data_IF_415553108803
#
_entry.id   IF_415553108803
#
_cell.length_a   1.000
_cell.length_b   1.000
_cell.length_c   1.000
_cell.angle_alpha   90.00
_cell.angle_beta   90.00
_cell.angle_gamma   90.00
#
_symmetry.space_group_name_H-M   'P 1'
#
loop_
_entity.id
_entity.type
_entity.pdbx_description
1 polymer ?
#
# COMPACT_ATOMS: atom_id res chain seq x y z
N UNK A 1 12.95 0.12 10.68
CA UNK A 1 14.04 0.81 10.59
C UNK A 1 14.60 0.95 9.12
N UNK A 2 14.43 1.71 8.37
CA UNK A 2 14.52 1.49 7.03
C UNK A 2 15.89 1.13 6.62
N UNK A 3 16.41 0.15 5.76
CA UNK A 3 17.92 -0.61 5.52
C UNK A 3 18.09 0.94 4.83
N UNK A 4 19.44 0.71 5.24
CA UNK A 4 21.01 1.45 4.82
C UNK A 4 20.70 2.28 3.63
N UNK A 5 20.63 1.77 2.91
CA UNK A 5 20.34 2.15 0.98
C UNK A 5 19.51 2.76 1.82
N UNK A 6 18.02 2.98 2.06
CA UNK A 6 16.86 3.18 1.93
C UNK A 6 17.07 5.22 2.61
N UNK A 7 17.69 4.49 3.65
CA UNK A 7 18.02 6.05 4.83
C UNK A 7 19.03 7.09 3.73
N UNK A 8 20.25 6.24 2.92
CA UNK A 8 20.91 6.38 2.19
C UNK A 8 20.05 7.43 1.01
N UNK A 9 19.06 6.83 0.71
CA UNK A 9 18.38 7.84 -0.56
C UNK A 9 17.35 8.49 -0.07
N UNK A 10 16.81 8.73 0.94
CA UNK A 10 16.35 9.66 1.71
C UNK A 10 17.03 10.87 2.03
N UNK A 11 18.22 10.66 2.66
CA UNK A 11 19.10 11.57 2.96
C UNK A 11 19.69 12.69 1.81
N UNK A 12 19.21 11.34 0.90
CA UNK A 12 20.26 12.06 -0.57
C UNK A 12 18.52 13.14 -1.35
N UNK A 13 17.89 12.50 -0.63
CA UNK A 13 16.36 13.57 -1.40
C UNK A 13 16.47 14.92 -0.06
N UNK A 14 16.70 14.68 0.62
CA UNK A 14 16.91 15.77 1.49
C UNK A 14 18.13 16.88 1.34
N UNK A 15 19.17 16.60 0.54
CA UNK A 15 20.37 17.17 0.44
C UNK A 15 21.37 17.22 1.49
N UNK A 16 21.05 15.89 2.48
CA UNK A 16 22.26 15.48 3.12
C UNK A 16 23.11 14.81 3.04
N UNK A 17 22.82 14.34 1.95
CA UNK A 17 24.09 13.83 1.01
C UNK A 17 24.03 13.43 -0.33
N UNK A 18 25.20 13.90 -1.04
CA UNK A 18 25.25 14.28 -2.73
C UNK A 18 24.55 12.63 -3.38
N UNK A 19 24.37 13.29 -4.18
CA UNK A 19 22.90 12.98 -5.11
C UNK A 19 23.97 11.80 -5.44
N UNK A 20 25.32 12.26 -6.57
CA UNK A 20 26.19 11.51 -7.24
C UNK A 20 27.33 10.69 -6.67
N UNK A 21 27.77 10.53 -5.25
CA UNK A 21 28.57 9.98 -4.52
C UNK A 21 27.74 8.50 -4.16
N UNK A 22 28.93 7.42 -4.55
CA UNK A 22 29.38 6.50 -3.62
C UNK A 22 29.55 6.52 -2.25
N UNK A 23 28.56 6.86 -1.40
CA UNK A 23 28.88 7.43 -0.42
C UNK A 23 29.39 6.07 0.61
N UNK A 24 30.87 5.59 0.59
CA UNK A 24 31.17 4.28 1.90
C UNK A 24 30.27 4.81 3.45
N UNK A 25 30.19 3.32 3.70
CA UNK A 25 29.68 3.45 5.37
C UNK A 25 30.46 4.10 5.94
N UNK A 26 32.10 3.88 5.88
CA UNK A 26 32.71 5.08 6.76
C UNK A 26 32.39 6.60 6.23
N UNK A 27 32.24 7.24 5.47
CA UNK A 27 32.08 8.40 4.76
C UNK A 27 30.38 8.83 6.02
N UNK A 28 29.42 7.95 5.58
CA UNK A 28 27.97 7.70 6.14
C UNK A 28 28.07 7.71 7.90
N UNK A 29 29.44 7.08 8.52
CA UNK A 29 29.33 7.37 9.70
C UNK A 29 29.73 8.27 10.40
N UNK A 30 30.83 8.89 9.91
CA UNK A 30 31.38 10.58 10.01
C UNK A 30 29.91 11.43 10.01
N UNK A 31 29.60 11.44 9.04
CA UNK A 31 28.42 12.29 8.90
C UNK A 31 27.01 12.27 9.49
N UNK A 32 26.92 10.91 10.05
CA UNK A 32 25.49 10.61 10.79
C UNK A 32 26.56 9.31 12.00
N UNK A 33 26.53 10.11 12.90
CA UNK A 33 27.80 8.89 13.84
C UNK A 33 26.82 8.32 14.76
N UNK A 34 27.08 7.12 14.97
CA UNK A 34 26.79 6.05 15.04
C UNK A 34 26.86 6.08 16.61
N UNK A 35 25.60 5.47 17.22
CA UNK A 35 25.66 5.03 18.69
C UNK A 35 24.72 3.57 18.74
N UNK A 36 25.92 2.58 19.68
CA UNK A 36 26.89 2.82 19.85
C UNK A 36 28.07 3.05 18.77
N UNK A 37 29.37 3.28 18.19
CA UNK A 37 30.32 3.35 17.76
C UNK A 37 30.88 2.06 16.26
N UNK A 38 30.65 2.49 15.00
CA UNK A 38 30.91 1.24 14.50
C UNK A 38 29.68 0.29 13.74
N UNK A 39 28.59 1.01 14.58
CA UNK A 39 27.32 0.19 14.04
C UNK A 39 26.50 0.62 12.93
N UNK A 40 26.42 -0.43 11.67
CA UNK A 40 25.69 0.24 10.61
C UNK A 40 23.90 0.26 10.85
N UNK A 41 23.19 -0.11 12.10
CA UNK A 41 22.21 -0.03 12.55
C UNK A 41 22.18 1.33 12.90
N UNK A 42 23.43 2.02 14.03
CA UNK A 42 23.54 3.08 14.54
C UNK A 42 23.56 4.50 13.61
N UNK A 43 24.24 3.73 12.94
CA UNK A 43 24.31 5.03 11.03
C UNK A 43 22.62 5.33 10.59
N UNK A 44 22.34 4.49 10.26
CA UNK A 44 20.60 4.64 10.12
C UNK A 44 19.62 5.15 10.95
N UNK A 45 20.08 4.87 12.18
CA UNK A 45 19.30 5.51 13.42
C UNK A 45 19.88 7.32 12.94
N UNK A 46 21.07 6.97 13.23
CA UNK A 46 21.16 8.74 13.15
C UNK A 46 21.15 9.41 12.34
N UNK A 47 20.89 9.04 11.21
CA UNK A 47 20.25 9.45 9.73
C UNK A 47 18.87 10.06 9.71
N UNK A 48 18.15 9.59 11.43
CA UNK A 48 16.83 10.14 11.39
C UNK A 48 15.48 9.55 10.30
N UNK A 49 15.88 8.19 10.37
CA UNK A 49 14.95 7.05 9.97
C UNK A 49 13.43 7.26 10.47
N UNK A 50 12.09 7.21 10.23
CA UNK A 50 10.96 8.00 10.34
C UNK A 50 10.52 7.54 11.82
N UNK A 51 10.18 8.32 13.12
CA UNK A 51 9.64 7.88 14.10
C UNK A 51 8.84 6.64 13.92
N UNK A 52 9.12 5.10 14.76
CA UNK A 52 8.15 4.43 14.37
C UNK A 52 6.35 5.12 15.32
N UNK A 53 5.76 4.62 14.05
CA UNK A 53 4.18 4.50 14.33
C UNK A 53 3.73 3.71 14.70
N UNK A 54 3.94 2.81 15.90
CA UNK A 54 2.97 1.56 16.16
C UNK A 54 1.24 1.43 15.90
N UNK A 55 1.03 0.52 15.36
CA UNK A 55 -0.41 0.20 15.46
C UNK A 55 -0.62 -0.71 16.99
N UNK A 56 -1.76 -0.07 17.64
CA UNK A 56 -2.90 -1.42 18.28
C UNK A 56 -3.47 -2.65 17.41
N UNK A 57 -3.48 -4.00 17.41
CA UNK A 57 -4.08 -4.59 16.91
C UNK A 57 -4.98 -5.33 17.71
N UNK A 58 -6.30 -5.22 17.90
CA UNK A 58 -7.35 -5.52 19.07
C UNK A 58 -8.37 -6.45 18.84
N UNK A 59 -8.04 -7.57 19.07
CA UNK A 59 -9.14 -8.60 19.21
C UNK A 59 -10.62 -8.18 20.15
N UNK A 60 -11.77 -8.54 19.23
CA UNK A 60 -12.81 -8.11 20.03
C UNK A 60 -13.83 -9.01 19.71
N UNK A 61 -14.02 -9.30 20.72
CA UNK A 61 -15.13 -9.89 20.90
C UNK A 61 -16.92 -9.65 21.12
N UNK A 62 -17.68 -9.15 20.69
CA UNK A 62 -18.99 -8.59 20.69
C UNK A 62 -19.79 -9.04 21.80
N UNK A 63 -20.48 -8.26 22.90
CA UNK A 63 -21.26 -8.40 23.80
C UNK A 63 -22.16 -9.34 23.78
N UNK A 64 -22.04 -10.59 24.30
CA UNK A 64 -22.66 -11.52 24.13
C UNK A 64 -22.55 -12.38 23.30
N UNK A 65 -21.92 -12.58 22.89
CA UNK A 65 -21.37 -13.53 21.62
C UNK A 65 -20.39 -14.84 22.44
N UNK A 66 -20.58 -15.80 22.70
CA UNK A 66 -19.57 -16.35 23.15
C UNK A 66 -18.62 -16.71 23.05
N UNK A 67 -17.20 -17.55 23.77
CA UNK A 67 -16.02 -17.29 22.31
C UNK A 67 -15.99 -18.57 21.74
N UNK A 68 -15.60 -18.23 20.12
CA UNK A 68 -15.23 -19.02 19.50
C UNK A 68 -13.84 -19.19 18.63
N UNK A 69 -13.48 -20.58 19.78
CA UNK A 69 -12.35 -20.77 19.20
C UNK A 69 -11.97 -21.44 17.96
N UNK A 70 -12.99 -22.17 17.40
CA UNK A 70 -12.33 -22.42 16.01
C UNK A 70 -12.13 -21.07 14.53
N UNK A 71 -12.93 -20.04 15.31
CA UNK A 71 -12.81 -18.31 13.90
C UNK A 71 -11.65 -17.89 14.73
N UNK A 72 -11.70 -17.02 16.39
CA UNK A 72 -10.65 -16.88 17.05
C UNK A 72 -9.83 -16.91 17.34
N UNK A 73 -8.98 -18.65 17.20
CA UNK A 73 -7.65 -18.85 17.20
C UNK A 73 -6.73 -18.82 15.76
N UNK A 74 -7.36 -19.25 14.86
CA UNK A 74 -7.15 -18.64 13.48
C UNK A 74 -6.52 -17.13 13.78
N UNK A 75 -7.72 -16.43 13.70
CA UNK A 75 -7.29 -15.20 13.37
C UNK A 75 -6.47 -14.73 14.74
N UNK A 76 -6.29 -14.97 15.68
CA UNK A 76 -5.16 -14.45 16.48
C UNK A 76 -3.75 -14.89 16.03
N UNK A 77 -3.91 -16.10 15.82
CA UNK A 77 -2.57 -17.09 15.27
C UNK A 77 -1.60 -15.84 13.88
N UNK A 78 -2.90 -15.79 13.07
CA UNK A 78 -2.37 -14.93 11.77
C UNK A 78 -2.03 -13.08 12.21
N UNK A 79 -2.90 -13.06 13.07
CA UNK A 79 -2.40 -11.07 13.46
C UNK A 79 -1.17 -11.40 14.53
N UNK A 80 -0.85 -12.55 15.01
CA UNK A 80 0.33 -12.24 16.27
C UNK A 80 1.35 -12.43 15.22
N UNK A 81 1.28 -13.83 14.08
CA UNK A 81 2.19 -13.80 13.21
C UNK A 81 3.17 -12.56 12.36
N UNK A 82 1.52 -11.81 11.57
CA UNK A 82 2.13 -11.05 10.58
C UNK A 82 2.70 -9.60 11.52
N UNK A 83 2.52 -10.14 12.82
CA UNK A 83 2.91 -8.56 13.90
C UNK A 83 3.61 -9.05 14.87
N UNK A 84 4.41 -9.97 14.43
CA UNK A 84 5.83 -10.26 15.48
C UNK A 84 7.08 -9.44 15.51
N UNK A 85 7.16 -8.70 14.42
CA UNK A 85 8.39 -7.97 14.13
C UNK A 85 9.14 -9.27 13.37
N UNK A 86 8.61 -10.24 13.00
CA UNK A 86 9.50 -11.33 12.37
C UNK A 86 9.50 -11.07 10.65
N UNK A 87 10.69 -11.50 9.58
CA UNK A 87 10.97 -11.07 8.43
C UNK A 87 10.11 -11.35 7.31
N UNK A 88 9.48 -10.67 6.65
CA UNK A 88 8.31 -10.77 5.65
C UNK A 88 7.19 -10.53 6.43
N UNK A 89 6.85 -9.79 7.65
CA UNK A 89 5.52 -9.09 8.52
C UNK A 89 5.09 -8.03 7.63
N UNK A 90 4.03 -7.46 8.06
CA UNK A 90 3.56 -6.47 7.93
C UNK A 90 4.10 -5.10 8.47
N UNK A 91 5.22 -5.32 9.23
CA UNK A 91 6.43 -4.39 9.65
C UNK A 91 7.48 -4.29 8.75
N UNK A 92 7.82 -5.06 7.47
CA UNK A 92 8.11 -5.27 6.78
C UNK A 92 7.89 -5.14 5.12
N UNK A 93 6.70 -5.67 4.94
CA UNK A 93 5.87 -4.86 4.12
C UNK A 93 5.52 -3.06 4.34
N UNK A 94 5.39 -2.55 5.26
CA UNK A 94 5.45 -1.51 5.26
C UNK A 94 6.73 -0.57 4.67
N UNK A 95 7.79 -0.91 5.65
CA UNK A 95 9.14 -0.38 5.58
C UNK A 95 9.54 -0.06 4.04
N UNK A 96 8.81 -1.92 3.33
CA UNK A 96 9.31 -1.67 1.85
C UNK A 96 8.28 -1.10 0.87
N UNK A 97 7.29 -1.04 0.94
CA UNK A 97 6.21 -0.62 0.12
C UNK A 97 6.13 1.17 0.11
N UNK A 98 6.58 1.58 1.25
CA UNK A 98 6.83 3.07 1.50
C UNK A 98 7.88 3.66 1.18
N UNK A 99 8.79 2.49 0.69
CA UNK A 99 10.39 3.22 0.94
C UNK A 99 11.28 3.64 2.09
N UNK A 100 10.80 3.03 3.13
CA UNK A 100 11.45 3.33 4.29
C UNK A 100 10.77 4.55 5.22
N UNK A 101 9.67 5.07 4.76
CA UNK A 101 9.01 6.23 5.25
C UNK A 101 8.16 5.77 6.01
N UNK A 102 7.37 4.48 6.13
CA UNK A 102 6.89 4.16 7.52
C UNK A 102 7.63 3.27 8.26
N UNK A 103 7.52 3.06 9.68
CA UNK A 103 7.80 2.34 10.13
C UNK A 103 6.67 1.85 11.29
N UNK A 104 6.15 0.25 11.10
CA UNK A 104 5.19 0.14 12.06
C UNK A 104 5.91 -0.54 13.72
N UNK A 105 7.17 -0.61 13.22
CA UNK A 105 7.42 -1.61 15.00
C UNK A 105 7.16 -0.75 15.76
N UNK A 106 6.93 -1.57 16.83
CA UNK A 106 5.93 -1.52 18.50
C UNK A 106 5.29 -1.90 18.28
N UNK A 107 4.27 -2.17 17.38
CA UNK A 107 3.09 -2.31 17.00
C UNK A 107 3.02 -3.60 17.86
N UNK A 108 1.42 -3.97 18.63
CA UNK A 108 1.04 -4.86 19.38
C UNK A 108 -0.04 -5.43 19.16
N UNK A 109 -0.02 -6.95 19.20
CA UNK A 109 -1.26 -7.57 19.22
C UNK A 109 -2.01 -8.17 20.58
N UNK A 110 -3.13 -7.24 21.04
CA UNK A 110 -4.07 -7.56 22.32
C UNK A 110 -4.45 -8.30 21.91
N UNK A 111 -4.79 -9.84 23.31
CA UNK A 111 -5.74 -10.57 23.32
C UNK A 111 -7.38 -10.10 23.49
N UNK A 112 -7.84 -11.24 23.51
CA UNK A 112 -9.72 -10.90 22.99
C UNK A 112 -10.15 -10.35 24.03
N UNK A 113 -10.72 -8.97 23.71
CA UNK A 113 -11.64 -8.16 24.65
C UNK A 113 -12.79 -8.10 24.02
N UNK A 114 -13.88 -7.76 25.14
CA UNK A 114 -15.44 -7.86 24.75
C UNK A 114 -15.93 -6.44 24.80
N UNK A 115 -16.36 -5.78 23.73
CA UNK A 115 -16.64 -5.06 23.35
C UNK A 115 -17.85 -4.67 23.76
N UNK A 116 -18.54 -3.39 23.91
CA UNK A 116 -20.08 -2.91 24.76
C UNK A 116 -20.83 -3.24 23.92
N UNK A 117 -21.02 -3.35 21.98
CA UNK A 117 -21.63 -3.42 21.40
C UNK A 117 -22.21 -4.90 21.10
N UNK A 118 -23.89 -5.19 21.45
CA UNK A 118 -24.01 -6.58 20.91
C UNK A 118 -23.81 -6.80 19.53
N UNK A 119 -24.20 -7.83 19.11
CA UNK A 119 -23.59 -8.62 17.31
C UNK A 119 -24.60 -7.44 16.40
N UNK A 120 -26.17 -7.34 16.86
CA UNK A 120 -27.29 -6.62 16.69
C UNK A 120 -27.05 -5.43 16.30
N UNK A 121 -25.83 -4.60 17.18
CA UNK A 121 -26.00 -3.53 17.35
C UNK A 121 -24.68 -2.71 16.37
N UNK A 122 -23.77 -4.07 15.75
CA UNK A 122 -22.50 -3.74 14.99
C UNK A 122 -22.84 -3.64 13.89
N UNK A 123 -23.72 -3.96 12.95
CA UNK A 123 -24.26 -3.68 11.66
C UNK A 123 -23.96 -2.61 11.19
N UNK A 124 -23.84 -2.15 10.13
CA UNK A 124 -24.20 -1.29 8.82
C UNK A 124 -23.24 0.30 9.44
N UNK A 125 -23.82 1.37 8.86
CA UNK A 125 -23.38 3.16 9.31
C UNK A 125 -23.73 4.02 9.30
N UNK A 126 -23.83 5.31 9.57
CA UNK A 126 -24.59 6.29 9.90
C UNK A 126 -25.54 6.51 8.57
N UNK A 127 -24.88 5.88 7.59
CA UNK A 127 -26.11 5.91 6.08
C UNK A 127 -26.64 4.88 5.63
N UNK A 128 -27.00 4.22 6.56
CA UNK A 128 -27.75 2.63 6.38
C UNK A 128 -28.95 3.45 7.65
N UNK A 129 -29.96 2.35 6.79
CA UNK A 129 -31.50 1.90 7.81
C UNK A 129 -31.64 0.49 8.29
N UNK A 130 -31.11 0.42 9.64
CA UNK A 130 -30.70 1.21 10.60
C UNK A 130 -29.65 1.75 10.55
N UNK A 131 -29.33 2.72 11.28
CA UNK A 131 -28.18 3.35 11.25
C UNK A 131 -27.21 1.82 12.54
N UNK A 132 -26.00 1.73 11.45
CA UNK A 132 -25.02 1.51 12.69
C UNK A 132 -23.93 2.12 13.21
N UNK A 133 -22.80 1.96 13.85
CA UNK A 133 -21.81 2.39 14.02
C UNK A 133 -20.89 2.68 12.85
N UNK A 134 -20.86 2.06 12.20
CA UNK A 134 -19.93 2.18 11.39
C UNK A 134 -17.95 2.09 11.45
N UNK A 135 -17.51 1.87 10.52
CA UNK A 135 -16.29 1.52 11.24
C UNK A 135 -15.39 1.70 12.14
N UNK A 136 -15.51 3.33 12.61
CA UNK A 136 -14.83 4.12 12.86
C UNK A 136 -15.31 3.98 14.73
N UNK A 137 -16.74 3.44 14.93
CA UNK A 137 -17.30 3.17 16.29
C UNK A 137 -17.13 1.89 16.63
N UNK A 138 -16.81 0.83 15.51
CA UNK A 138 -16.24 -0.73 15.69
C UNK A 138 -15.00 -0.40 16.30
N UNK A 139 -14.58 0.64 15.60
CA UNK A 139 -12.80 0.32 16.23
C UNK A 139 -12.62 0.99 17.18
N UNK A 140 -13.39 2.37 17.84
CA UNK A 140 -13.50 2.84 18.82
C UNK A 140 -13.95 1.75 20.05
N UNK A 141 -14.89 0.93 19.62
CA UNK A 141 -15.96 0.09 20.58
C UNK A 141 -14.26 -0.81 21.16
N UNK A 142 -13.17 -1.21 20.12
CA UNK A 142 -12.47 -1.84 20.79
C UNK A 142 -11.27 -0.97 21.29
N UNK A 143 -11.02 0.08 21.19
CA UNK A 143 -10.09 0.94 21.90
C UNK A 143 -10.35 1.10 23.18
N UNK A 144 -12.20 1.54 23.70
CA UNK A 144 -12.68 1.83 24.91
C UNK A 144 -12.64 0.56 25.59
N UNK A 145 -12.95 -0.98 25.11
CA UNK A 145 -12.72 -2.40 25.45
C UNK A 145 -11.21 -2.37 26.25
N UNK A 146 -10.68 -2.29 25.41
CA UNK A 146 -8.95 -2.49 25.74
C UNK A 146 -8.53 -1.35 26.84
N UNK A 147 -8.68 0.20 26.95
CA UNK A 147 -8.62 0.65 27.87
C UNK A 147 -9.09 0.02 28.99
N UNK A 148 -10.51 -0.03 29.55
CA UNK A 148 -11.15 -0.69 30.32
C UNK A 148 -9.82 -2.34 31.52
N UNK A 149 -9.53 -2.82 30.23
CA UNK A 149 -8.14 -3.58 30.93
C UNK A 149 -7.19 -3.03 31.68
N UNK A 150 -7.03 -1.61 31.75
CA UNK A 150 -5.86 -0.41 32.23
C UNK A 150 -4.44 -0.44 30.85
N UNK A 151 -4.72 -0.89 29.91
CA UNK A 151 -3.50 -0.56 28.59
C UNK A 151 -3.68 0.76 28.04
N UNK A 152 -2.62 1.42 28.47
CA UNK A 152 -2.38 3.08 27.77
C UNK A 152 -2.28 3.08 26.48
N UNK A 153 -3.27 3.40 25.62
CA UNK A 153 -3.41 3.33 24.31
C UNK A 153 -2.76 4.49 23.94
N UNK A 154 -2.36 5.88 23.92
CA UNK A 154 -1.23 6.78 23.72
C UNK A 154 -0.35 6.82 22.88
N UNK A 155 0.43 5.99 23.15
CA UNK A 155 1.87 5.50 22.25
C UNK A 155 1.29 5.01 20.88
N UNK A 156 0.47 4.43 20.19
CA UNK A 156 0.31 4.15 19.19
C UNK A 156 -0.76 4.91 18.71
N UNK A 157 -0.40 5.43 17.17
CA UNK A 157 -0.42 6.43 15.83
C UNK A 157 -1.69 5.40 15.19
N UNK A 158 -2.15 4.55 15.11
CA UNK A 158 -3.25 3.63 15.00
C UNK A 158 -4.25 2.56 15.08
N UNK A 159 -5.22 1.70 15.15
CA UNK A 159 -5.86 1.08 15.53
C UNK A 159 -6.67 -0.16 14.44
N UNK A 160 -6.46 -1.27 14.80
CA UNK A 160 -6.91 -2.06 14.20
C UNK A 160 -7.64 -2.58 15.46
N UNK A 161 -9.01 -2.87 15.00
CA UNK A 161 -9.95 -3.50 15.52
C UNK A 161 -10.35 -5.25 14.68
N UNK A 162 -10.27 -6.17 15.29
CA UNK A 162 -10.50 -7.28 14.80
C UNK A 162 -11.63 -8.36 15.35
N UNK A 163 -12.52 -8.41 14.38
CA UNK A 163 -13.93 -9.46 14.65
C UNK A 163 -14.16 -10.53 13.93
N UNK A 164 -14.83 -11.45 14.22
CA UNK A 164 -14.43 -12.63 13.47
C UNK A 164 -16.02 -12.88 12.66
N UNK A 165 -16.70 -12.35 13.10
CA UNK A 165 -17.90 -11.95 12.06
C UNK A 165 -18.22 -11.28 11.16
N UNK A 166 -18.52 -11.02 10.06
CA UNK A 166 -18.70 -11.04 9.22
C UNK A 166 -19.91 -9.77 9.06
N UNK A 167 -21.06 -10.03 9.74
CA UNK A 167 -22.40 -9.79 9.56
C UNK A 167 -22.75 -9.50 11.06
N UNK A 168 -23.67 -8.88 11.44
CA UNK A 168 -24.69 -8.14 12.71
C UNK A 168 -25.52 -9.55 12.94
N UNK A 169 -26.09 -9.73 11.55
CA UNK A 169 -27.32 -11.00 11.11
C UNK A 169 -26.72 -12.61 10.60
N UNK A 170 -26.74 -13.39 11.44
CA UNK A 170 -27.03 -14.65 9.96
C UNK A 170 -27.68 -14.83 9.21
N UNK A 171 -27.29 -15.34 7.82
CA UNK A 171 -27.85 -15.81 6.82
C UNK A 171 -28.03 -14.54 5.77
N UNK A 172 -27.55 -13.68 6.19
CA UNK A 172 -27.77 -12.15 5.44
C UNK A 172 -27.64 -12.72 3.87
N UNK A 173 -26.34 -13.11 3.54
CA UNK A 173 -26.18 -13.89 2.24
C UNK A 173 -26.87 -15.50 2.14
N UNK A 174 -27.41 -15.38 1.59
CA UNK A 174 -28.07 -16.69 1.12
C UNK A 174 -26.88 -17.89 0.90
N UNK A 175 -27.07 -19.21 1.04
CA UNK A 175 -25.28 -20.14 0.71
C UNK A 175 -25.43 -20.31 -0.70
N UNK A 176 -24.76 -20.28 -0.85
CA UNK A 176 -24.40 -20.25 -2.94
C UNK A 176 -24.54 -19.00 -3.67
N UNK A 177 -24.73 -17.97 -2.58
CA UNK A 177 -24.03 -16.48 -3.20
C UNK A 177 -23.40 -15.50 -2.70
N UNK A 178 -22.89 -14.43 -2.99
CA UNK A 178 -22.16 -13.64 -3.09
C UNK A 178 -22.59 -11.91 -3.04
N UNK A 179 -21.85 -11.43 -2.11
CA UNK A 179 -22.54 -9.80 -1.83
C UNK A 179 -23.08 -9.28 -3.04
N UNK A 180 -22.27 -9.36 -4.40
CA UNK A 180 -22.24 -9.08 -5.39
C UNK A 180 -23.67 -9.29 -6.21
N UNK A 181 -23.97 -10.78 -5.78
CA UNK A 181 -25.73 -10.87 -6.14
C UNK A 181 -26.82 -10.53 -5.27
N UNK A 182 -26.77 -9.83 -4.45
CA UNK A 182 -27.33 -9.48 -3.57
C UNK A 182 -27.46 -7.88 -3.18
N UNK A 183 -29.13 -7.32 -3.66
CA UNK A 183 -29.21 -5.90 -3.32
C UNK A 183 -28.19 -5.35 -2.19
N UNK A 184 -27.79 -4.26 -2.66
CA UNK A 184 -26.79 -3.08 -1.48
C UNK A 184 -28.08 -2.98 -0.34
N UNK A 185 -28.95 -2.49 -0.58
CA UNK A 185 -29.89 -2.29 0.41
C UNK A 185 -30.68 -3.54 1.79
N UNK A 186 -29.70 -4.61 0.94
CA UNK A 186 -30.69 -5.96 1.92
C UNK A 186 -29.27 -6.25 2.57
N UNK A 187 -28.11 -6.36 2.75
CA UNK A 187 -27.14 -6.57 3.06
C UNK A 187 -25.86 -5.68 3.74
N UNK A 188 -26.49 -4.57 3.21
CA UNK A 188 -25.24 -3.23 3.87
C UNK A 188 -25.45 -2.80 5.53
N UNK A 189 -26.98 -2.66 5.92
CA UNK A 189 -27.92 -2.49 7.09
C UNK A 189 -27.02 -3.40 7.98
N UNK A 190 -26.22 -4.84 7.80
CA UNK A 190 -26.11 -5.79 8.62
C UNK A 190 -24.74 -6.16 8.50
N UNK A 191 -23.71 -5.27 7.59
CA UNK A 191 -22.43 -5.22 7.66
C UNK A 191 -21.60 -5.17 8.60
N UNK A 192 -20.29 -5.50 8.69
CA UNK A 192 -20.11 -4.81 9.94
C UNK A 192 -18.74 -4.00 9.48
N UNK A 193 -18.55 -4.03 8.06
CA UNK A 193 -17.64 -3.36 7.50
C UNK A 193 -16.24 -3.18 8.06
N UNK A 194 -15.49 -4.08 7.06
CA UNK A 194 -14.11 -4.27 7.24
C UNK A 194 -13.47 -3.29 6.23
N UNK A 195 -13.35 -2.31 6.88
CA UNK A 195 -12.59 -0.90 6.71
C UNK A 195 -12.33 -0.15 7.26
N UNK A 196 -11.18 1.23 6.35
CA UNK A 196 -10.58 1.61 7.57
C UNK A 196 -11.44 3.45 7.18
N UNK A 197 -11.08 4.10 8.44
CA UNK A 197 -11.25 5.32 8.58
C UNK A 197 -10.55 6.93 9.02
N UNK A 198 -9.52 7.10 8.07
CA UNK A 198 -8.06 7.79 8.81
C UNK A 198 -7.37 6.33 9.61
N UNK A 199 -6.56 7.03 10.33
CA UNK A 199 -5.89 5.49 11.37
C UNK A 199 -6.61 4.50 12.41
N UNK A 200 -7.99 4.62 12.26
CA UNK A 200 -9.27 3.45 12.80
C UNK A 200 -9.26 2.50 12.03
N UNK A 201 -8.50 1.61 11.79
CA UNK A 201 -9.16 0.06 10.72
C UNK A 201 -10.42 -1.47 11.55
N UNK A 202 -11.18 -1.41 11.05
CA UNK A 202 -12.33 -2.72 11.32
C UNK A 202 -11.46 -3.56 10.24
N UNK A 203 -11.31 -4.84 11.04
CA UNK A 203 -11.18 -5.86 9.90
C UNK A 203 -11.86 -7.13 10.95
N UNK A 204 -12.92 -7.49 9.30
CA UNK A 204 -13.57 -8.65 9.29
C UNK A 204 -13.18 -10.13 8.54
N UNK A 205 -13.44 -11.10 8.60
CA UNK A 205 -13.24 -12.20 7.84
C UNK A 205 -13.32 -11.69 6.32
N UNK A 206 -12.29 -12.53 4.94
CA UNK A 206 -11.80 -13.21 5.60
C UNK A 206 -10.39 -12.23 6.01
N UNK A 207 -9.42 -12.61 7.00
CA UNK A 207 -8.47 -12.08 7.65
C UNK A 207 -7.33 -12.55 6.54
N UNK A 208 -6.55 -11.22 6.20
CA UNK A 208 -5.44 -11.89 5.23
C UNK A 208 -4.38 -10.55 5.19
N UNK A 209 -3.48 -10.77 5.08
CA UNK A 209 -2.66 -9.65 5.39
C UNK A 209 -2.47 -8.43 4.08
N UNK A 210 -2.77 -8.87 3.26
CA UNK A 210 -3.19 -8.02 1.91
C UNK A 210 -4.22 -6.72 2.43
N UNK A 211 -5.28 -7.77 2.95
CA UNK A 211 -6.23 -6.43 2.87
C UNK A 211 -5.72 -6.02 4.92
N UNK A 212 -5.24 -6.35 5.37
CA UNK A 212 -4.70 -5.91 6.75
C UNK A 212 -3.59 -4.21 5.95
N UNK A 213 -3.19 -4.65 5.21
CA UNK A 213 -2.28 -3.72 4.21
C UNK A 213 -2.61 -2.77 4.00
N UNK A 214 -4.05 -3.09 3.15
CA UNK A 214 -4.76 -2.13 2.32
C UNK A 214 -5.46 -1.08 3.35
N UNK A 215 -5.87 -1.27 4.24
CA UNK A 215 -6.58 -0.92 5.24
C UNK A 215 -6.00 -0.36 6.06
N UNK A 216 -4.65 -0.66 6.52
CA UNK A 216 -3.83 -0.20 6.86
C UNK A 216 -2.87 1.60 6.22
N UNK A 217 -3.22 1.41 4.85
CA UNK A 217 -3.09 2.29 3.89
C UNK A 217 -4.00 3.03 3.44
N UNK A 218 -5.21 3.47 4.20
CA UNK A 218 -5.96 4.50 4.27
C UNK A 218 -5.85 4.95 5.69
N UNK A 219 -4.92 4.58 6.69
CA UNK A 219 -4.41 5.01 7.72
C UNK A 219 -3.31 5.79 7.51
N UNK A 220 -2.94 5.78 6.72
CA UNK A 220 -1.52 6.27 5.85
C UNK A 220 -1.28 7.59 5.06
N UNK A 221 -3.09 7.72 4.12
CA UNK A 221 -3.53 8.44 3.69
C UNK A 221 -4.18 8.32 2.41
N UNK A 222 -3.82 6.96 2.07
CA UNK A 222 -3.84 6.64 0.98
C UNK A 222 -5.34 6.33 0.44
N UNK A 223 -5.31 6.17 -1.19
CA UNK A 223 -7.06 6.22 -1.69
C UNK A 223 -7.18 5.46 -2.44
N UNK A 224 -8.10 4.10 -2.69
CA UNK A 224 -8.26 3.43 -4.00
C UNK A 224 -7.72 3.66 -5.23
N UNK A 225 -7.37 2.93 -5.83
CA UNK A 225 -6.98 3.62 -7.58
C UNK A 225 -8.34 3.14 -8.11
N UNK A 226 -8.69 3.41 -9.01
CA UNK A 226 -9.67 4.00 -9.80
C UNK A 226 -9.07 3.11 -11.23
N UNK A 227 -10.81 2.83 -12.11
CA UNK A 227 -10.68 2.93 -13.62
C UNK A 227 -10.47 4.21 -14.23
N UNK A 228 -10.23 4.52 -15.62
CA UNK A 228 -10.00 5.44 -16.44
C UNK A 228 -11.52 6.19 -16.64
N UNK A 229 -12.80 6.23 -15.84
CA UNK A 229 -13.45 6.56 -16.02
C UNK A 229 -13.73 7.02 -15.11
N UNK A 230 -13.77 6.75 -13.22
CA UNK A 230 -13.73 7.27 -12.23
C UNK A 230 -14.79 6.24 -11.68
N UNK A 231 -15.59 5.19 -12.21
CA UNK A 231 -16.51 4.46 -12.18
C UNK A 231 -16.31 3.64 -10.98
N UNK A 232 -15.39 3.06 -10.59
CA UNK A 232 -14.67 1.88 -10.49
C UNK A 232 -13.43 1.79 -8.97
N UNK A 233 -13.39 1.99 -7.81
CA UNK A 233 -12.26 1.39 -7.36
C UNK A 233 -12.01 -0.43 -7.56
N UNK A 234 -10.31 -0.19 -6.65
CA UNK A 234 -9.90 -1.77 -6.98
C UNK A 234 -9.26 -1.95 -8.46
N UNK A 235 -8.76 -0.99 -9.31
CA UNK A 235 -8.93 -1.05 -10.66
C UNK A 235 -7.11 -1.64 -10.91
N UNK A 236 -6.14 -1.46 -10.28
CA UNK A 236 -4.81 -1.20 -10.73
C UNK A 236 -4.36 -2.71 -10.22
N UNK A 237 -3.98 -3.64 -10.82
CA UNK A 237 -3.31 -4.72 -10.41
C UNK A 237 -1.81 -5.41 -9.68
N UNK A 238 -1.12 -3.85 -10.00
CA UNK A 238 -0.13 -3.63 -9.02
C UNK A 238 0.01 -2.59 -7.83
N UNK A 239 -1.37 -2.33 -7.38
CA UNK A 239 -1.07 -1.27 -6.37
C UNK A 239 -1.90 -1.73 -5.26
N UNK A 240 -1.40 -1.62 -4.12
CA UNK A 240 -1.93 -2.32 -3.25
C UNK A 240 -3.52 -1.40 -2.63
N UNK A 241 -3.89 -0.48 -2.82
CA UNK A 241 -4.72 -0.04 -2.99
C UNK A 241 -6.13 -0.22 -4.05
N UNK A 242 -5.63 -1.19 -4.76
CA UNK A 242 -6.81 -2.62 -5.44
C UNK A 242 -6.94 -3.46 -4.92
N UNK A 243 -6.64 -3.69 -3.34
CA UNK A 243 -6.74 -5.09 -2.89
C UNK A 243 -6.56 -6.24 -3.68
N UNK A 244 -5.35 -6.65 -4.39
CA UNK A 244 -4.99 -7.39 -4.95
C UNK A 244 -4.77 -8.46 -4.35
N UNK A 245 -5.29 -10.14 -3.92
CA UNK A 245 -3.92 -10.78 -3.54
C UNK A 245 -3.01 -11.40 -4.12
N UNK A 246 -1.69 -10.58 -5.08
CA UNK A 246 -0.75 -10.61 -5.58
C UNK A 246 0.35 -11.95 -5.18
N UNK A 247 0.62 -12.31 -4.12
CA UNK A 247 1.69 -13.27 -3.53
C UNK A 247 1.21 -14.50 -2.23
N UNK A 248 1.30 -15.64 -2.45
CA UNK A 248 1.01 -16.36 -1.23
C UNK A 248 2.36 -16.33 -0.67
N UNK A 249 2.20 -15.97 0.69
CA UNK A 249 3.53 -16.62 1.74
C UNK A 249 3.31 -17.71 2.56
N UNK A 250 4.29 -18.56 2.29
CA UNK A 250 4.09 -19.48 3.27
C UNK A 250 4.22 -19.65 4.76
N UNK A 251 5.09 -18.95 4.96
CA UNK A 251 5.55 -18.69 6.34
C UNK A 251 4.48 -18.28 6.94
N UNK A 252 2.97 -17.34 6.65
CA UNK A 252 2.18 -16.93 6.88
C UNK A 252 0.80 -17.47 6.80
N UNK A 253 0.64 -17.83 5.52
CA UNK A 253 -0.32 -18.71 5.21
C UNK A 253 -1.41 -17.83 4.78
N UNK A 254 -1.06 -16.65 4.18
CA UNK A 254 -1.96 -15.74 3.66
C UNK A 254 -1.36 -14.86 2.67
N UNK A 255 -1.85 -13.95 1.79
CA UNK A 255 -1.61 -13.18 0.48
C UNK A 255 -0.50 -11.61 1.19
N UNK A 256 0.65 -11.28 0.14
CA UNK A 256 0.71 -10.12 0.63
C UNK A 256 0.72 -9.24 -0.71
N UNK A 257 1.37 -7.99 -1.09
CA UNK A 257 1.02 -7.73 -2.04
C UNK A 257 -0.29 -7.16 -2.62
N UNK A 258 -0.31 -6.50 -3.73
CA UNK A 258 0.97 -5.73 -4.49
C UNK A 258 1.45 -4.99 -3.39
N UNK A 259 2.81 -3.99 -4.04
CA UNK A 259 3.66 -3.37 -3.33
C UNK A 259 2.20 -1.63 -3.44
N UNK A 260 2.41 -0.40 -2.67
CA UNK A 260 2.17 0.98 -2.61
C UNK A 260 2.89 1.15 -4.78
N UNK A 261 2.09 1.77 -5.36
CA UNK A 261 1.92 2.15 -6.76
C UNK A 261 3.04 3.40 -6.26
N UNK A 262 3.56 3.89 -7.63
CA UNK A 262 4.51 5.17 -7.24
C UNK A 262 4.18 6.48 -7.44
N UNK A 263 2.99 6.43 -7.63
CA UNK A 263 1.99 7.30 -7.72
C UNK A 263 1.39 8.02 -5.65
N UNK A 264 1.14 6.77 -5.34
CA UNK A 264 0.78 7.16 -4.27
C UNK A 264 1.73 7.64 -3.41
N UNK A 265 3.22 6.82 -3.82
CA UNK A 265 3.97 7.26 -3.11
C UNK A 265 4.81 8.78 -3.49
N UNK A 266 4.65 9.53 -4.56
CA UNK A 266 4.88 10.54 -5.04
C UNK A 266 3.52 11.51 -4.02
N UNK A 267 2.33 11.09 -4.07
CA UNK A 267 1.56 12.27 -3.64
C UNK A 267 1.57 11.94 -1.78
N UNK A 268 2.12 10.90 -1.00
CA UNK A 268 2.92 10.93 0.22
C UNK A 268 4.28 11.84 0.74
N UNK A 269 4.69 11.97 -0.32
CA UNK A 269 6.82 12.28 -0.30
C UNK A 269 7.02 11.36 0.22
N UNK A 270 6.55 10.07 -0.17
CA UNK A 270 7.56 8.97 0.09
C UNK A 270 8.48 8.46 -1.05
N UNK A 271 8.56 8.60 -1.76
CA UNK A 271 9.37 9.08 -3.32
C UNK A 271 10.69 9.27 -3.35
N UNK A 272 11.79 8.90 -3.74
CA UNK A 272 13.04 9.34 -3.68
C UNK A 272 12.96 10.50 -4.64
N UNK A 273 12.70 12.33 -4.82
CA UNK A 273 12.57 12.87 -5.81
C UNK A 273 13.32 13.13 -6.69
N UNK A 274 14.59 12.79 -6.17
CA UNK A 274 15.40 13.01 -6.98
C UNK A 274 15.67 11.51 -8.06
N UNK A 275 15.20 11.15 -8.24
CA UNK A 275 14.29 9.56 -8.96
C UNK A 275 13.46 9.70 -9.62
N UNK A 276 12.38 10.57 -9.83
CA UNK A 276 11.86 10.98 -10.75
C UNK A 276 12.00 12.18 -11.26
N UNK A 277 11.66 11.16 -12.79
CA UNK A 277 11.62 12.46 -13.94
C UNK A 277 10.37 13.19 -14.12
N UNK A 278 10.57 14.71 -14.14
CA UNK A 278 9.84 15.42 -14.44
C UNK A 278 10.04 15.82 -15.97
N UNK A 279 8.61 15.82 -16.97
CA UNK A 279 8.95 16.43 -18.52
C UNK A 279 8.28 17.38 -18.86
N UNK A 280 8.78 18.84 -19.68
CA UNK A 280 8.29 19.34 -19.65
C UNK A 280 7.07 19.63 -20.69
N UNK A 281 6.51 19.04 -21.12
CA UNK A 281 5.80 18.72 -22.08
C UNK A 281 6.46 18.94 -23.79
N UNK A 282 7.31 18.95 -24.00
CA UNK A 282 8.24 19.12 -25.30
C UNK A 282 7.93 17.83 -26.07
N UNK A 283 8.07 16.83 -25.71
CA UNK A 283 7.46 15.23 -26.26
C UNK A 283 6.58 15.70 -27.41
N UNK A 284 5.16 16.54 -26.70
CA UNK A 284 4.16 16.24 -27.81
C UNK A 284 4.34 17.05 -28.82
N UNK A 285 5.26 17.52 -28.98
CA UNK A 285 5.75 18.75 -30.22
C UNK A 285 6.82 17.71 -30.93
N UNK A 286 7.02 16.79 -30.30
CA UNK A 286 8.05 15.87 -30.86
C UNK A 286 7.73 14.71 -31.77
N UNK A 287 8.11 14.81 -32.85
CA UNK A 287 7.02 13.77 -33.78
C UNK A 287 7.76 12.64 -33.54
N UNK A 288 9.14 12.07 -32.95
CA UNK A 288 9.69 11.04 -32.58
C UNK A 288 9.21 10.68 -30.99
N UNK A 289 8.58 11.53 -29.96
CA UNK A 289 7.97 11.10 -28.94
C UNK A 289 9.18 11.53 -27.94
N UNK A 290 9.05 11.00 -26.60
CA UNK A 290 10.25 11.04 -25.75
C UNK A 290 10.63 9.88 -25.19
N UNK A 291 11.81 9.07 -24.73
CA UNK A 291 12.10 7.80 -24.44
C UNK A 291 13.17 8.45 -22.77
N UNK A 292 12.32 7.52 -21.64
CA UNK A 292 12.72 7.59 -20.38
C UNK A 292 12.90 6.02 -20.00
N UNK A 293 14.27 5.88 -19.11
CA UNK A 293 14.90 4.75 -18.48
C UNK A 293 13.98 5.15 -17.29
N UNK A 294 13.26 3.39 -16.96
CA UNK A 294 12.86 3.49 -15.77
C UNK A 294 13.54 2.18 -14.79
N UNK A 295 13.54 2.03 -13.62
CA UNK A 295 13.42 0.89 -12.79
C UNK A 295 12.06 0.67 -11.78
N UNK A 296 11.99 -0.36 -11.43
CA UNK A 296 11.12 -0.59 -10.55
C UNK A 296 11.61 -0.26 -8.97
N UNK A 297 10.20 0.63 -8.48
CA UNK A 297 10.34 1.69 -7.19
C UNK A 297 11.48 0.89 -5.87
N UNK A 298 11.40 -0.35 -5.79
CA UNK A 298 12.00 -1.35 -4.73
C UNK A 298 13.46 -1.69 -5.48
N UNK A 299 14.21 -1.48 -6.89
CA UNK A 299 14.79 -1.52 -6.98
C UNK A 299 16.20 0.01 -6.79
N UNK A 300 16.27 0.29 -5.47
CA UNK A 300 17.56 1.58 -5.74
C UNK A 300 18.63 1.17 -6.25
N UNK A 301 18.91 -0.18 -6.43
CA UNK A 301 19.92 -0.47 -7.22
C UNK A 301 20.32 -0.13 -8.50
N UNK A 302 19.50 -0.14 -9.03
CA UNK A 302 19.11 0.48 -10.91
C UNK A 302 19.33 1.40 -10.95
N UNK A 303 20.61 2.20 -12.34
CA UNK A 303 20.58 3.79 -12.31
C UNK A 303 19.64 3.89 -13.29
N UNK A 304 18.17 4.21 -12.65
CA UNK A 304 17.07 5.03 -13.91
C UNK A 304 15.75 5.02 -12.88
N UNK A 305 15.27 6.22 -13.60
CA UNK A 305 13.96 7.07 -12.83
C UNK A 305 13.34 5.69 -12.00
N UNK A 306 12.67 6.15 -10.74
CA UNK A 306 11.68 5.27 -10.03
C UNK A 306 9.89 5.15 -10.53
N UNK A 307 9.87 6.99 -11.06
CA UNK A 307 8.57 7.59 -11.74
C UNK A 307 9.49 8.14 -13.11
N UNK A 308 8.40 8.00 -14.03
CA UNK A 308 8.58 9.27 -15.12
C UNK A 308 7.30 9.68 -14.76
N UNK A 309 6.85 11.28 -14.86
CA UNK A 309 5.77 11.91 -15.27
C UNK A 309 5.85 12.82 -16.27
N UNK A 310 4.99 12.61 -17.34
CA UNK A 310 5.17 12.89 -18.82
C UNK A 310 3.64 13.69 -19.10
N UNK A 311 4.62 15.32 -18.81
CA UNK A 311 3.17 16.66 -18.99
C UNK A 311 2.47 16.84 -20.39
N UNK A 312 1.35 16.60 -20.27
CA UNK A 312 0.53 16.45 -21.38
C UNK A 312 -0.67 17.56 -21.37
N UNK A 313 -0.79 18.64 -20.53
CA UNK A 313 -1.88 19.37 -20.58
C UNK A 313 -2.18 19.97 -22.36
N UNK A 314 -3.60 20.56 -21.85
CA UNK A 314 -4.31 20.30 -21.10
C UNK A 314 -5.22 19.29 -20.41
N UNK A 315 -4.68 17.99 -21.11
CA UNK A 315 -5.44 16.49 -20.97
C UNK A 315 -4.78 16.45 -19.18
N UNK A 316 -3.84 15.40 -18.77
CA UNK A 316 -3.44 15.00 -17.40
C UNK A 316 -2.12 14.46 -18.32
N UNK A 317 -1.26 14.63 -16.70
CA UNK A 317 0.27 14.06 -16.83
C UNK A 317 0.35 12.58 -17.27
N UNK A 318 1.18 11.83 -17.34
CA UNK A 318 1.00 10.45 -17.59
C UNK A 318 2.04 10.02 -16.76
N UNK A 319 1.83 9.42 -15.53
CA UNK A 319 2.54 8.44 -14.79
C UNK A 319 3.19 7.01 -14.90
N UNK A 320 4.51 6.62 -14.99
CA UNK A 320 4.93 5.70 -16.17
C UNK A 320 5.79 5.54 -14.98
N UNK A 321 5.65 3.83 -14.60
CA UNK A 321 6.18 2.83 -13.81
C UNK A 321 6.59 1.54 -14.09
N UNK A 322 7.69 1.11 -13.47
CA UNK A 322 7.95 -0.54 -13.65
C UNK A 322 7.35 -1.20 -12.68
N UNK A 323 6.82 -2.04 -12.71
CA UNK A 323 6.88 -3.39 -11.95
C UNK A 323 7.61 -4.58 -12.00
N UNK A 324 7.86 -5.28 -11.27
CA UNK A 324 8.50 -5.87 -11.39
C UNK A 324 7.93 -7.73 -10.42
N UNK A 325 8.38 -9.00 -11.37
CA UNK A 325 7.61 -10.22 -10.24
C UNK A 325 9.00 -10.74 -9.19
N UNK A 326 8.73 -9.61 -8.23
CA UNK A 326 9.86 -9.79 -7.01
C UNK A 326 9.62 -9.11 -5.86
N UNK A 327 10.18 -9.77 -5.05
CA UNK A 327 9.34 -8.93 -3.53
C UNK A 327 8.21 -9.08 -3.12
N UNK A 328 7.46 -7.92 -3.22
CA UNK A 328 5.56 -7.91 -2.49
C UNK A 328 4.97 -7.78 -4.07
N UNK A 329 5.93 -8.05 -5.08
CA UNK A 329 5.06 -8.03 -6.84
C UNK A 329 5.27 -9.44 -7.25
N UNK A 330 5.91 -10.04 -6.46
CA UNK A 330 6.59 -11.52 -6.58
C UNK A 330 5.23 -12.41 -7.52
N UNK A 331 4.26 -11.96 -7.28
CA UNK A 331 3.37 -13.14 -7.77
C UNK A 331 2.50 -12.33 -9.28
N UNK A 332 3.07 -11.71 -10.18
CA UNK A 332 3.32 -11.32 -11.61
C UNK A 332 3.62 -11.96 -12.31
N UNK A 333 3.44 -12.18 -13.67
CA UNK A 333 3.82 -13.43 -14.84
C UNK A 333 5.26 -12.39 -15.18
N UNK A 334 5.21 -11.57 -15.37
CA UNK A 334 6.35 -10.50 -16.19
C UNK A 334 7.01 -9.07 -15.38
N UNK A 335 7.33 -8.60 -15.49
CA UNK A 335 7.83 -6.87 -15.75
C UNK A 335 7.01 -6.37 -16.36
N UNK A 336 6.46 -5.47 -15.59
CA UNK A 336 5.12 -4.55 -16.63
C UNK A 336 5.23 -3.58 -16.12
N UNK A 337 5.01 -2.61 -17.57
CA UNK A 337 4.94 -1.00 -17.69
C UNK A 337 3.32 -0.76 -17.66
N UNK A 338 3.38 0.65 -16.14
CA UNK A 338 2.09 1.00 -15.84
C UNK A 338 2.32 1.88 -16.15
N UNK A 339 0.83 1.99 -16.64
CA UNK A 339 0.55 3.83 -17.26
C UNK A 339 -0.71 3.96 -16.29
N UNK A 340 -0.42 5.58 -15.38
CA UNK A 340 -1.19 6.17 -14.40
C UNK A 340 -1.61 7.42 -15.00
N UNK A 341 -2.47 8.21 -14.50
CA UNK A 341 -2.53 9.74 -13.95
C UNK A 341 -3.34 9.71 -12.48
N UNK A 342 -2.81 11.06 -12.40
CA UNK A 342 -3.89 11.31 -11.33
C UNK A 342 -5.10 12.15 -11.27
N UNK A 343 -5.83 11.17 -10.49
CA UNK A 343 -7.17 12.36 -10.05
C UNK A 343 -6.90 14.05 -9.01
N UNK A 344 -7.20 14.71 -10.08
CA UNK A 344 -6.73 16.30 -9.68
C UNK A 344 -8.25 16.86 -8.76
N UNK A 345 -8.76 16.11 -8.65
CA UNK A 345 -10.29 16.39 -7.71
C UNK A 345 -9.86 16.70 -6.33
N UNK A 346 -9.76 17.88 -6.12
CA UNK A 346 -9.19 18.31 -4.51
C UNK A 346 -10.19 17.78 -3.15
N UNK A 347 -11.66 17.59 -3.50
CA UNK A 347 -12.51 17.48 -3.04
C UNK A 347 -12.81 15.49 -2.73
N UNK A 348 -12.19 14.89 -3.15
CA UNK A 348 -11.35 13.50 -2.72
C UNK A 348 -10.35 12.93 -2.57
N UNK A 349 -9.52 13.86 -2.46
CA UNK A 349 -7.96 13.66 -2.31
C UNK A 349 -7.41 12.82 -3.93
N UNK A 350 -6.35 13.51 -4.34
CA UNK A 350 -6.17 13.03 -5.47
C UNK A 350 -5.50 11.06 -5.34
N UNK A 351 -6.27 10.85 -5.84
CA UNK A 351 -6.17 9.28 -6.58
C UNK A 351 -5.50 8.61 -7.34
N UNK A 352 -4.74 7.76 -7.78
CA UNK A 352 -3.96 6.78 -8.71
C UNK A 352 -5.17 6.37 -9.88
N UNK A 353 -5.03 6.61 -11.21
CA UNK A 353 -6.03 6.12 -12.22
C UNK A 353 -4.88 5.53 -13.46
N UNK A 354 -5.56 3.73 -13.33
CA UNK A 354 -5.22 2.87 -14.10
C UNK A 354 -5.66 3.58 -15.41
N UNK A 355 -4.81 3.69 -16.62
CA UNK A 355 -4.77 4.17 -18.09
C UNK A 355 -4.51 2.86 -18.70
N UNK A 356 -3.40 1.95 -18.38
CA UNK A 356 -3.06 0.54 -19.38
C UNK A 356 -2.00 0.00 -18.19
N UNK A 357 -1.61 -1.09 -18.92
CA UNK A 357 -0.13 -2.12 -18.77
C UNK A 357 0.15 -2.41 -20.09
N UNK A 358 1.59 -2.51 -19.86
CA UNK A 358 2.11 -3.53 -21.22
C UNK A 358 3.55 -4.39 -20.37
N UNK A 359 3.34 -5.98 -21.18
CA UNK A 359 4.52 -6.43 -20.03
C UNK A 359 5.79 -6.03 -21.85
N UNK A 360 6.79 -5.98 -20.28
CA UNK A 360 7.98 -5.98 -21.14
C UNK A 360 8.35 -6.86 -21.63
N UNK A 361 8.82 -7.10 -22.94
CA UNK A 361 9.74 -8.12 -23.74
C UNK A 361 10.65 -8.32 -22.78
N UNK A 362 11.39 -9.88 -22.95
CA UNK A 362 11.82 -10.53 -22.37
C UNK A 362 13.54 -10.47 -23.31
N UNK A 363 13.44 -10.79 -24.34
CA UNK A 363 14.68 -10.60 -25.55
C UNK A 363 14.48 -9.66 -25.60
N UNK A 364 16.80 -9.12 -25.98
CA UNK A 364 16.65 -7.42 -25.99
C UNK A 364 16.50 -6.95 -27.84
N UNK A 365 16.31 -6.49 -28.05
CA UNK A 365 15.45 -5.93 -29.26
C UNK A 365 14.32 -5.72 -29.67
N UNK A 366 13.55 -6.42 -28.84
CA UNK A 366 12.12 -6.79 -28.69
C UNK A 366 11.35 -5.62 -28.02
N UNK A 367 10.31 -5.20 -28.78
CA UNK A 367 9.39 -3.86 -28.58
C UNK A 367 7.69 -4.50 -28.29
N UNK A 368 7.43 -3.96 -27.24
CA UNK A 368 5.74 -4.01 -26.62
C UNK A 368 5.21 -3.02 -26.70
N UNK A 369 3.71 -2.88 -27.11
CA UNK A 369 3.19 -1.41 -27.17
C UNK A 369 1.59 -1.61 -26.69
N UNK A 370 1.39 -0.52 -26.37
CA UNK A 370 -0.21 0.27 -25.79
C UNK A 370 -0.47 1.37 -26.21
N UNK A 371 -1.50 1.75 -25.98
CA UNK A 371 -2.11 3.16 -26.61
C UNK A 371 -3.26 3.18 -25.33
N UNK A 372 -3.14 4.57 -24.93
CA UNK A 372 -3.50 4.94 -23.84
C UNK A 372 -5.67 4.97 -24.28
N UNK A 373 -6.37 4.67 -23.30
CA UNK A 373 -7.40 5.25 -23.78
C UNK A 373 -8.22 6.11 -24.52
N UNK A 374 -7.17 7.02 -24.62
CA UNK A 374 -8.10 8.51 -25.20
C UNK A 374 -7.98 8.04 -26.91
N UNK A 375 -6.76 7.05 -27.17
CA UNK A 375 -5.99 7.09 -27.93
C UNK A 375 -5.13 8.02 -28.66
N UNK A 376 -4.60 9.35 -27.66
CA UNK A 376 -3.75 10.35 -28.22
C UNK A 376 -2.52 9.69 -27.83
N UNK A 377 -1.86 9.31 -27.33
CA UNK A 377 -0.29 8.15 -26.79
C UNK A 377 -0.17 6.84 -27.13
N UNK A 378 0.75 6.77 -27.72
CA UNK A 378 1.04 5.37 -27.95
C UNK A 378 2.69 4.98 -26.53
N UNK A 379 2.45 3.94 -25.91
CA UNK A 379 3.71 3.62 -25.11
C UNK A 379 4.14 2.59 -25.88
N UNK A 380 5.25 2.81 -26.14
CA UNK A 380 6.52 1.45 -26.26
C UNK A 380 7.47 1.16 -25.44
N UNK A 381 8.06 0.40 -25.13
CA UNK A 381 8.42 -0.28 -23.94
C UNK A 381 9.67 -1.36 -24.80
N UNK A 382 10.75 -1.38 -24.44
CA UNK A 382 11.33 -2.44 -24.33
C UNK A 382 12.57 -2.92 -23.52
N UNK A 383 13.53 -3.33 -23.15
CA UNK A 383 14.43 -4.11 -21.96
C UNK A 383 15.60 -3.20 -22.29
N UNK A 384 15.63 -2.38 -21.19
CA UNK A 384 16.82 -1.00 -21.46
C UNK A 384 18.23 -1.59 -21.11
N UNK A 385 18.79 -2.67 -19.96
CA UNK A 385 19.87 -3.50 -19.95
C UNK A 385 19.63 -4.52 -19.92
N UNK A 386 21.01 -5.43 -20.31
CA UNK A 386 21.04 -6.90 -19.84
C UNK A 386 20.84 -7.65 -18.58
N UNK A 387 20.46 -6.92 -17.79
CA UNK A 387 20.32 -7.65 -16.28
C UNK A 387 18.31 -7.25 -16.30
N UNK A 388 18.00 -6.71 -17.17
CA UNK A 388 16.42 -6.45 -17.20
C UNK A 388 15.90 -5.99 -15.92
N UNK A 389 16.61 -5.13 -15.27
CA UNK A 389 16.48 -4.23 -14.25
C UNK A 389 15.77 -2.69 -14.90
N UNK A 390 16.26 -2.02 -16.26
CA UNK A 390 15.55 -0.97 -16.31
C UNK A 390 14.84 -1.66 -17.91
N UNK A 391 13.71 -1.08 -18.07
CA UNK A 391 12.98 -0.74 -19.05
C UNK A 391 13.23 1.18 -19.98
N UNK A 392 12.98 0.59 -21.19
CA UNK A 392 13.25 2.28 -21.86
C UNK A 392 11.82 1.99 -22.34
N UNK A 393 11.26 3.74 -22.30
CA UNK A 393 9.64 3.79 -22.49
C UNK A 393 9.57 4.97 -23.58
N UNK A 394 9.17 4.54 -24.44
CA UNK A 394 8.87 5.50 -25.12
C UNK A 394 7.38 6.07 -25.33
N UNK A 395 7.45 7.90 -25.35
CA UNK A 395 6.06 7.92 -25.24
C UNK A 395 5.79 9.19 -26.71
N UNK A 396 4.68 8.53 -27.78
CA UNK A 396 4.70 9.13 -28.70
C UNK A 396 3.35 9.48 -28.57
N UNK A 397 3.11 11.03 -29.15
CA UNK A 397 1.66 11.81 -29.36
C UNK A 397 1.61 11.30 -30.79
N UNK A 398 0.06 10.73 -30.88
CA UNK A 398 -0.68 10.22 -32.13
C UNK A 398 -1.03 11.32 -33.29
#
# INVERSE_FOLDING_TARGET
>A
MSTLRQSVEIQKAAGRVPKDENTGLRALARRFPPSPPGSARGVVRSMGSDEPKPWAIILCRLKGEPADQAKEAPAETLYRAVFANRSGGVGDYWRDASLGHIDVRGSQVFGWVTVSLTRAQAGGSGATTPPGPGRRGLCQAGIDALRATGVDTSPFAGFVAVYVENWSKDGVIPPGKTQEDIPWAVWAPFWLDGSASGSFTTLTPPHAADIVCHEMGHGFGLQHDRTPGLTKDYADPCCLMSQRPLAWDDTYGTNFGPRVCATHLLQNGWIYEHRVLRDDGGWLRSGSGTTVALAATDDAGARANLLAILRAQPAWDYHLELARPTGWDRGLDADLLLIRRVDLDESKNPTAIILGQVAVPTRPGETASTTEPTGNVLFEVRRGDETGRVALVTATAL
#
